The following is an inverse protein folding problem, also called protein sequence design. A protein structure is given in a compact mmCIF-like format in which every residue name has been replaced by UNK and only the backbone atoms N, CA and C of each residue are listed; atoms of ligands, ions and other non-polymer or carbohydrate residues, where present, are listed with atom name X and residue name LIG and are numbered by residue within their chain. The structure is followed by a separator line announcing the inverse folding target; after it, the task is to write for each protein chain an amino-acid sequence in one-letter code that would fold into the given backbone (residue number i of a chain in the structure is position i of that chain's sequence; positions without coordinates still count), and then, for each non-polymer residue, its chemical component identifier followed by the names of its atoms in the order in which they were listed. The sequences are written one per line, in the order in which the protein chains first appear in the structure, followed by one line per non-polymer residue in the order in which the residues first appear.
data_IF_551891595535
#
_entry.id   IF_551891595535
#
_cell.length_a   1.000
_cell.length_b   1.000
_cell.length_c   1.000
_cell.angle_alpha   90.00
_cell.angle_beta   90.00
_cell.angle_gamma   90.00
#
_symmetry.space_group_name_H-M   'P 1'
#
loop_
_entity.id
_entity.type
_entity.pdbx_description
1 polymer ?
#
# COMPACT_ATOMS: atom_id res chain seq x y z
N UNK A 1 -21.57 48.21 14.55
CA UNK A 1 -21.33 47.84 13.08
C UNK A 1 -20.93 49.24 12.10
N UNK A 2 -19.87 49.06 11.62
CA UNK A 2 -19.51 50.05 10.49
C UNK A 2 -18.74 49.83 8.97
N UNK A 3 -19.98 49.40 8.29
CA UNK A 3 -19.14 48.65 6.58
C UNK A 3 -18.21 49.80 5.94
N UNK A 4 -17.25 49.36 5.83
CA UNK A 4 -16.52 50.37 4.93
C UNK A 4 -16.55 49.87 3.37
N UNK A 5 -17.01 50.47 2.28
CA UNK A 5 -17.15 50.56 1.25
C UNK A 5 -16.14 50.10 0.37
N UNK A 6 -16.37 49.45 -0.41
CA UNK A 6 -15.77 49.63 -2.39
C UNK A 6 -14.46 49.87 -2.71
N UNK A 7 -13.47 48.93 -3.29
CA UNK A 7 -13.40 48.99 -5.03
C UNK A 7 -13.03 47.80 -5.64
N UNK A 8 -13.59 47.26 -6.57
CA UNK A 8 -13.05 46.03 -7.56
C UNK A 8 -12.06 47.25 -8.61
N UNK A 9 -10.76 46.17 -8.26
CA UNK A 9 -10.16 46.72 -9.67
C UNK A 9 -9.76 45.31 -10.42
N UNK A 10 -10.75 45.32 -11.65
CA UNK A 10 -10.29 44.03 -12.72
C UNK A 10 -8.69 44.69 -13.79
N UNK A 11 -8.24 43.35 -13.67
CA UNK A 11 -7.01 44.03 -14.31
C UNK A 11 -6.94 42.96 -15.12
N UNK A 12 -7.23 42.56 -16.46
CA UNK A 12 -7.47 41.82 -17.00
C UNK A 12 -5.37 41.33 -17.70
N UNK A 13 -5.74 40.28 -18.32
CA UNK A 13 -4.40 40.26 -19.36
C UNK A 13 -4.68 38.57 -20.01
N UNK A 14 -5.39 38.60 -21.27
CA UNK A 14 -4.76 38.25 -22.53
C UNK A 14 -4.73 36.65 -22.37
N UNK A 15 -5.68 36.26 -22.84
CA UNK A 15 -5.40 34.34 -23.06
C UNK A 15 -4.24 34.12 -24.06
N UNK A 16 -3.31 33.36 -23.93
CA UNK A 16 -2.95 32.61 -25.07
C UNK A 16 -3.61 31.42 -25.11
N UNK A 17 -4.57 31.28 -25.94
CA UNK A 17 -4.25 29.98 -26.59
C UNK A 17 -2.98 29.34 -27.59
N UNK A 18 -2.40 28.14 -26.83
CA UNK A 18 -1.47 27.41 -27.68
C UNK A 18 -1.99 26.11 -27.96
N UNK A 19 -2.86 26.31 -29.62
CA UNK A 19 -3.33 24.80 -30.38
C UNK A 19 -1.68 24.38 -30.48
N UNK A 20 -1.31 23.24 -29.51
CA UNK A 20 -0.65 22.07 -29.93
C UNK A 20 -1.26 20.61 -30.76
N UNK A 21 -1.44 21.20 -32.12
CA UNK A 21 -1.69 19.65 -33.15
C UNK A 21 -0.40 19.36 -33.62
N UNK A 22 0.10 18.34 -33.24
CA UNK A 22 0.72 16.78 -33.62
C UNK A 22 -0.02 15.54 -33.78
N UNK A 23 -0.42 15.07 -34.89
CA UNK A 23 -0.75 14.04 -35.64
C UNK A 23 -0.22 12.67 -35.00
N UNK A 24 -0.69 11.96 -35.17
CA UNK A 24 -0.57 10.43 -36.00
C UNK A 24 -0.21 9.45 -34.86
N UNK A 25 -0.54 9.01 -34.42
CA UNK A 25 -0.84 6.99 -34.87
C UNK A 25 -0.14 5.95 -33.98
N UNK A 26 -0.53 4.89 -33.22
CA UNK A 26 0.23 4.12 -32.82
C UNK A 26 1.58 3.28 -33.73
N UNK A 27 2.44 2.76 -33.44
CA UNK A 27 2.58 1.42 -33.78
C UNK A 27 3.52 0.67 -32.55
N UNK A 28 3.59 -0.82 -32.60
CA UNK A 28 3.72 -1.32 -31.24
C UNK A 28 5.84 -1.78 -31.96
N UNK A 29 5.94 -2.39 -30.54
CA UNK A 29 7.09 -3.51 -30.09
C UNK A 29 8.09 -4.26 -31.47
N UNK A 30 8.89 -4.43 -31.52
CA UNK A 30 9.77 -5.71 -30.91
C UNK A 30 11.14 -5.70 -30.90
N UNK A 31 11.82 -6.56 -30.32
CA UNK A 31 13.13 -6.94 -30.15
C UNK A 31 14.16 -7.09 -30.60
N UNK A 32 15.10 -7.09 -29.77
CA UNK A 32 16.68 -7.94 -30.01
C UNK A 32 18.04 -7.12 -30.41
N UNK A 33 19.41 -7.30 -30.49
CA UNK A 33 19.96 -8.54 -29.59
C UNK A 33 21.27 -7.37 -29.42
N UNK A 34 22.23 -7.41 -28.18
CA UNK A 34 23.40 -8.03 -28.20
C UNK A 34 24.17 -7.03 -27.05
N UNK A 35 24.59 -7.08 -26.18
CA UNK A 35 26.09 -8.26 -25.15
C UNK A 35 26.93 -7.98 -25.81
N UNK A 36 27.84 -7.28 -24.90
CA UNK A 36 29.54 -7.42 -24.63
C UNK A 36 30.06 -7.61 -23.35
N UNK A 37 31.00 -8.51 -23.59
CA UNK A 37 31.43 -9.60 -22.81
C UNK A 37 32.51 -9.54 -22.14
N UNK A 38 32.88 -9.87 -20.92
CA UNK A 38 34.40 -10.07 -20.39
C UNK A 38 34.07 -11.27 -19.69
N UNK A 39 35.40 -12.05 -20.34
CA UNK A 39 35.99 -12.94 -20.87
C UNK A 39 36.84 -13.31 -19.16
N UNK A 40 36.86 -14.47 -18.66
CA UNK A 40 37.70 -15.67 -17.89
C UNK A 40 37.55 -16.85 -18.16
N UNK A 41 38.50 -17.45 -18.52
CA UNK A 41 38.66 -19.26 -18.88
C UNK A 41 39.78 -19.95 -17.75
N UNK A 42 39.48 -21.31 -17.61
CA UNK A 42 39.96 -22.29 -17.18
C UNK A 42 39.46 -22.56 -16.04
N UNK A 43 39.34 -24.11 -15.43
CA UNK A 43 39.58 -25.29 -16.51
C UNK A 43 38.65 -26.48 -15.50
N UNK A 44 38.52 -27.52 -16.06
CA UNK A 44 37.82 -28.53 -16.11
C UNK A 44 38.59 -29.80 -15.37
N UNK A 45 37.53 -30.28 -13.82
CA UNK A 45 38.11 -31.98 -14.29
C UNK A 45 37.04 -32.85 -13.59
N UNK A 46 36.72 -33.81 -13.93
CA UNK A 46 35.76 -34.93 -14.03
C UNK A 46 36.03 -35.71 -12.85
N UNK A 47 35.36 -36.65 -12.23
CA UNK A 47 34.86 -37.93 -11.57
C UNK A 47 34.11 -37.78 -10.45
N UNK A 48 32.95 -37.99 -10.47
CA UNK A 48 32.26 -39.76 -10.47
C UNK A 48 32.39 -40.52 -8.75
N UNK A 49 30.86 -40.64 -8.74
CA UNK A 49 30.31 -41.47 -7.62
C UNK A 49 30.72 -42.02 -6.35
N UNK A 50 30.36 -41.68 -5.32
CA UNK A 50 29.86 -43.53 -4.67
C UNK A 50 28.41 -42.73 -3.39
N UNK A 51 27.70 -42.99 -3.36
CA UNK A 51 26.70 -43.80 -2.58
C UNK A 51 26.82 -43.50 -1.21
N UNK A 52 25.40 -42.39 -0.41
CA UNK A 52 25.46 -42.99 0.89
C UNK A 52 23.85 -42.60 0.78
N UNK A 53 23.17 -43.67 0.98
CA UNK A 53 21.56 -43.84 1.80
C UNK A 53 21.62 -43.29 3.38
N UNK A 54 20.69 -42.29 3.48
CA UNK A 54 20.77 -42.14 4.84
C UNK A 54 19.25 -41.30 4.73
N UNK A 55 17.85 -42.40 4.66
CA UNK A 55 16.56 -41.86 5.19
C UNK A 55 16.35 -41.61 6.18
N UNK A 56 15.91 -40.20 6.14
CA UNK A 56 15.11 -39.38 7.54
C UNK A 56 13.82 -38.67 6.79
N UNK A 57 12.46 -39.01 6.59
CA UNK A 57 11.48 -38.33 6.93
C UNK A 57 11.36 -36.67 7.95
N UNK A 58 11.70 -35.72 6.93
CA UNK A 58 11.50 -34.27 8.09
C UNK A 58 11.18 -33.59 6.59
N UNK A 59 9.35 -33.46 6.87
CA UNK A 59 9.29 -32.50 5.86
C UNK A 59 8.95 -30.96 6.75
N UNK A 60 10.20 -30.06 6.51
CA UNK A 60 9.72 -28.99 6.41
C UNK A 60 9.35 -28.26 5.40
N UNK A 61 7.34 -28.35 5.54
CA UNK A 61 7.26 -26.94 4.79
C UNK A 61 7.56 -25.82 5.65
N UNK A 62 7.88 -25.07 4.52
CA UNK A 62 8.29 -23.42 4.89
C UNK A 62 7.21 -22.89 4.72
N UNK A 63 6.44 -22.80 6.04
CA UNK A 63 4.90 -21.74 6.40
C UNK A 63 6.27 -20.65 6.84
N UNK A 64 5.97 -19.34 5.78
CA UNK A 64 6.34 -17.92 5.97
C UNK A 64 5.92 -17.68 7.64
N UNK A 65 5.94 -17.84 8.55
CA UNK A 65 6.05 -17.08 9.65
C UNK A 65 7.03 -16.30 10.10
N UNK A 66 7.59 -14.98 9.70
CA UNK A 66 8.32 -14.26 9.76
C UNK A 66 8.15 -13.15 11.09
N UNK A 67 8.32 -13.95 12.30
CA UNK A 67 8.60 -13.61 13.45
C UNK A 67 9.65 -13.44 13.76
N UNK A 68 10.21 -12.14 13.24
CA UNK A 68 11.26 -11.71 14.20
C UNK A 68 10.89 -10.93 15.62
N UNK A 69 11.22 -11.92 16.39
CA UNK A 69 11.12 -11.75 17.62
C UNK A 69 12.58 -10.75 18.12
N UNK A 70 12.20 -9.50 18.43
CA UNK A 70 13.44 -9.05 19.04
C UNK A 70 12.60 -7.60 19.99
N UNK A 71 12.19 -7.30 21.16
CA UNK A 71 12.55 -6.59 22.20
C UNK A 71 11.66 -6.71 23.25
N UNK A 72 12.30 -7.64 23.98
CA UNK A 72 11.53 -7.27 25.61
C UNK A 72 12.48 -6.14 26.28
N UNK A 73 11.52 -5.12 26.16
CA UNK A 73 11.86 -3.98 27.40
C UNK A 73 10.84 -2.82 27.27
N UNK A 74 9.82 -2.78 27.19
CA UNK A 74 9.36 -1.09 26.92
C UNK A 74 7.65 -0.68 26.81
N UNK A 75 6.86 -1.94 27.25
CA UNK A 75 5.13 -0.97 26.96
C UNK A 75 5.02 -0.29 25.48
N UNK A 76 5.34 -1.23 24.36
CA UNK A 76 4.77 -0.77 23.15
C UNK A 76 3.33 -1.43 22.64
N UNK A 77 2.34 -0.60 22.07
CA UNK A 77 1.30 -1.81 21.40
C UNK A 77 2.16 -2.59 20.54
N UNK A 78 1.90 -3.83 20.28
CA UNK A 78 2.04 -5.14 19.04
C UNK A 78 0.85 -4.49 17.91
N UNK A 79 1.70 -4.87 16.63
CA UNK A 79 1.13 -4.95 15.16
C UNK A 79 -0.37 -6.09 15.38
N UNK A 80 -1.20 -5.53 15.15
CA UNK A 80 -2.41 -6.33 14.57
C UNK A 80 -2.44 -7.37 13.76
N UNK A 81 -1.36 -7.48 13.33
CA UNK A 81 -1.25 -8.90 12.25
C UNK A 81 -1.62 -7.83 10.73
N UNK A 82 -1.47 -6.45 10.90
CA UNK A 82 -1.80 -5.99 9.02
C UNK A 82 -0.41 -5.21 8.53
N UNK A 83 -0.69 -4.51 7.07
CA UNK A 83 0.37 -4.03 6.68
C UNK A 83 0.85 -2.75 7.67
N UNK A 84 2.06 -2.74 7.36
CA UNK A 84 2.40 -1.09 8.75
C UNK A 84 3.09 -0.28 7.49
N UNK A 85 2.44 0.68 7.38
CA UNK A 85 3.42 1.95 6.91
C UNK A 85 3.66 3.13 7.95
N UNK A 86 4.79 3.55 8.11
CA UNK A 86 5.04 4.99 8.70
C UNK A 86 5.40 5.99 7.94
N UNK A 87 4.59 6.92 8.11
CA UNK A 87 4.49 8.35 7.41
C UNK A 87 4.77 9.55 8.02
N UNK A 88 5.80 9.65 8.40
CA UNK A 88 6.53 11.03 8.99
C UNK A 88 6.21 10.67 10.52
N UNK A 89 5.08 11.49 11.34
CA UNK A 89 5.30 10.75 12.74
C UNK A 89 3.68 10.21 13.06
N UNK A 90 3.74 9.22 11.85
CA UNK A 90 1.98 8.52 11.94
C UNK A 90 2.63 7.30 11.42
N UNK A 91 2.01 6.24 12.14
CA UNK A 91 2.16 4.88 12.14
C UNK A 91 0.23 4.44 11.29
N UNK A 92 0.48 4.04 10.74
CA UNK A 92 -0.74 3.90 9.45
C UNK A 92 -0.41 1.85 9.37
N UNK A 93 -1.09 0.97 10.04
CA UNK A 93 -1.74 -0.22 10.10
C UNK A 93 -3.14 -0.38 9.24
N UNK A 94 -2.99 -1.25 8.19
CA UNK A 94 -3.73 -1.43 7.40
C UNK A 94 -4.24 -3.20 7.75
N UNK A 95 -5.57 -3.49 7.94
CA UNK A 95 -5.65 -5.11 7.83
C UNK A 95 -6.83 -5.22 7.02
N UNK A 96 -6.86 -6.71 6.21
CA UNK A 96 -7.99 -6.86 5.15
C UNK A 96 -8.22 -8.28 5.65
N UNK A 97 -9.49 -8.66 6.14
CA UNK A 97 -9.77 -9.84 6.72
C UNK A 97 -11.50 -9.86 5.72
N UNK A 98 -10.95 -10.95 5.21
CA UNK A 98 -11.83 -11.95 3.99
C UNK A 98 -13.02 -12.56 4.77
N UNK A 99 -14.24 -12.42 4.60
CA UNK A 99 -15.29 -13.23 5.51
C UNK A 99 -16.46 -13.86 4.42
N UNK A 100 -16.34 -14.71 4.00
CA UNK A 100 -17.77 -14.88 3.01
C UNK A 100 -17.30 -14.63 1.94
N UNK A 101 -18.52 -13.08 1.91
CA UNK A 101 -18.86 -12.69 0.60
C UNK A 101 -18.81 -11.17 0.42
N UNK A 102 -18.01 -10.91 2.11
CA UNK A 102 -17.67 -9.64 2.32
C UNK A 102 -15.88 -9.19 2.72
N UNK A 103 -15.46 -8.67 2.86
CA UNK A 103 -13.85 -8.34 3.84
C UNK A 103 -14.33 -7.19 4.39
N UNK A 104 -13.82 -7.46 5.53
CA UNK A 104 -13.50 -6.44 6.66
C UNK A 104 -12.16 -5.35 6.29
N UNK A 105 -12.13 -4.38 6.50
CA UNK A 105 -11.21 -3.96 6.28
C UNK A 105 -11.25 -2.61 7.56
N UNK A 106 -9.40 -2.96 8.57
CA UNK A 106 -9.47 -2.23 9.47
C UNK A 106 -8.71 -1.68 9.85
N UNK A 107 -8.46 -0.17 9.79
CA UNK A 107 -7.21 1.17 9.41
C UNK A 107 -7.36 1.31 11.10
N UNK A 108 -6.21 0.74 11.59
CA UNK A 108 -4.93 1.79 13.03
C UNK A 108 -4.59 3.01 12.25
N UNK A 109 -4.80 4.47 12.72
CA UNK A 109 -3.82 5.47 12.80
C UNK A 109 -3.67 6.17 14.50
N UNK A 110 -1.70 6.00 14.12
CA UNK A 110 -1.69 6.47 15.82
C UNK A 110 -0.55 7.59 15.37
N UNK A 111 -0.30 8.27 16.30
CA UNK A 111 0.46 9.40 16.30
C UNK A 111 2.16 9.44 17.40
N UNK A 112 2.75 9.39 16.75
CA UNK A 112 4.57 9.77 17.68
C UNK A 112 4.70 8.23 18.47
N UNK A 113 5.40 8.28 19.12
CA UNK A 113 6.61 6.85 19.43
C UNK A 113 5.64 6.44 20.51
N UNK A 114 4.69 6.66 21.41
CA UNK A 114 3.45 6.33 22.13
C UNK A 114 2.51 5.80 21.45
N UNK A 115 2.23 5.53 20.37
CA UNK A 115 1.35 5.01 19.08
C UNK A 115 0.00 5.70 19.98
N UNK A 116 -0.08 6.89 20.12
CA UNK A 116 -1.54 7.58 20.85
C UNK A 116 -2.53 7.57 19.05
N UNK A 117 -3.49 7.17 19.94
CA UNK A 117 -5.08 6.89 18.54
C UNK A 117 -5.74 7.91 18.31
N UNK A 118 -5.14 8.11 17.27
CA UNK A 118 -5.94 8.53 16.46
C UNK A 118 -7.26 8.51 16.24
N UNK A 119 -8.32 9.71 16.69
CA UNK A 119 -9.69 9.06 16.33
C UNK A 119 -10.28 10.06 15.79
N UNK A 120 -10.21 11.32 15.33
CA UNK A 120 -11.07 12.61 14.91
C UNK A 120 -10.25 12.51 13.00
N UNK A 121 -9.61 11.89 12.85
CA UNK A 121 -9.15 11.46 11.11
C UNK A 121 -10.91 11.45 10.49
N UNK A 122 -11.60 11.82 9.15
CA UNK A 122 -12.23 11.70 8.09
C UNK A 122 -10.73 10.59 7.52
N UNK A 123 -11.29 9.19 7.47
CA UNK A 123 -10.89 7.91 6.75
C UNK A 123 -11.30 7.72 5.25
N UNK A 124 -11.53 7.57 4.39
CA UNK A 124 -11.53 6.89 3.41
C UNK A 124 -10.60 6.17 2.66
N UNK A 125 -11.32 4.64 2.10
CA UNK A 125 -10.52 4.17 1.43
C UNK A 125 -10.74 4.22 -0.16
N UNK A 126 -9.32 4.19 -0.97
CA UNK A 126 -9.68 3.96 -2.89
C UNK A 126 -9.23 2.59 -2.99
N UNK A 127 -10.32 1.51 -3.49
CA UNK A 127 -10.28 0.53 -3.98
C UNK A 127 -10.12 0.59 -5.02
N UNK A 128 -9.40 0.01 -5.51
CA UNK A 128 -9.03 -0.74 -6.96
C UNK A 128 -9.35 -2.43 -7.31
N UNK A 129 -10.21 -2.90 -7.69
CA UNK A 129 -10.82 -3.94 -7.56
C UNK A 129 -9.73 -5.16 -8.34
N UNK A 130 -9.63 -6.01 -9.01
CA UNK A 130 -8.64 -7.28 -9.49
C UNK A 130 -9.07 -6.93 -11.04
N UNK A 131 -10.72 -6.39 -11.12
CA UNK A 131 -10.79 -6.20 -13.08
C UNK A 131 -10.62 -4.55 -13.22
N UNK A 132 -9.43 -4.04 -12.34
CA UNK A 132 -9.24 -2.52 -12.43
C UNK A 132 -9.91 -1.39 -12.04
N UNK A 133 -11.17 -1.71 -11.60
CA UNK A 133 -11.99 -1.14 -11.11
C UNK A 133 -12.62 -0.80 -10.10
N UNK A 134 -12.95 1.03 -10.09
CA UNK A 134 -12.24 1.66 -8.63
C UNK A 134 -13.74 1.41 -7.72
N UNK A 135 -13.71 1.50 -5.98
CA UNK A 135 -14.29 1.79 -5.07
C UNK A 135 -13.78 2.92 -4.62
N UNK A 136 -14.65 4.03 -4.11
CA UNK A 136 -14.36 4.72 -2.67
C UNK A 136 -15.53 4.02 -1.56
N UNK A 137 -14.70 4.13 -0.55
CA UNK A 137 -15.30 3.62 0.81
C UNK A 137 -15.10 4.64 2.06
N UNK A 138 -15.68 5.47 2.62
CA UNK A 138 -15.60 6.10 3.66
C UNK A 138 -15.35 4.92 4.90
N UNK A 139 -13.93 5.10 5.75
CA UNK A 139 -14.32 3.97 7.29
C UNK A 139 -14.65 5.13 8.18
N UNK A 140 -15.39 4.50 9.32
CA UNK A 140 -15.68 4.94 10.26
C UNK A 140 -15.22 4.55 11.39
N UNK A 141 -14.67 5.52 12.75
CA UNK A 141 -13.98 5.17 13.88
C UNK A 141 -15.00 4.64 14.66
N UNK A 142 -14.38 3.37 15.22
CA UNK A 142 -14.68 2.77 16.17
C UNK A 142 -14.24 2.66 17.62
N UNK A 143 -15.16 3.82 18.59
CA UNK A 143 -14.57 4.56 19.84
C UNK A 143 -13.85 2.86 20.82
N UNK A 144 -14.52 1.48 20.99
CA UNK A 144 -14.24 0.39 21.91
C UNK A 144 -12.49 -0.49 21.39
N UNK A 145 -12.86 -0.51 20.01
CA UNK A 145 -11.78 -1.11 19.16
C UNK A 145 -11.05 -0.07 18.91
N UNK A 146 -10.52 1.17 18.95
CA UNK A 146 -9.92 2.23 18.62
C UNK A 146 -9.00 1.89 17.25
N UNK A 147 -10.06 1.86 16.33
CA UNK A 147 -9.97 2.00 14.64
C UNK A 147 -11.00 2.65 13.72
N UNK A 148 -10.39 2.86 12.50
CA UNK A 148 -11.06 3.21 11.64
C UNK A 148 -11.90 1.57 10.99
N UNK A 149 -12.76 1.35 10.64
CA UNK A 149 -13.47 -0.04 10.05
C UNK A 149 -14.61 0.92 8.86
N UNK A 150 -14.43 -0.77 7.66
CA UNK A 150 -15.48 -0.38 6.29
C UNK A 150 -16.07 -2.22 6.03
N UNK A 151 -16.62 -2.16 5.41
CA UNK A 151 -16.94 -3.11 4.75
C UNK A 151 -16.84 -3.31 2.90
N UNK A 152 -16.24 -3.84 2.54
CA UNK A 152 -16.31 -4.14 1.04
C UNK A 152 -17.18 -5.28 0.61
N UNK A 153 -18.32 -4.93 0.27
CA UNK A 153 -19.19 -6.33 -0.23
C UNK A 153 -18.90 -6.91 -1.89
N UNK A 154 -17.63 -7.53 -1.76
CA UNK A 154 -16.80 -7.79 -2.94
C UNK A 154 -16.23 -9.31 -3.01
N UNK A 155 -16.34 -10.25 -4.10
CA UNK A 155 -15.51 -11.54 -3.75
C UNK A 155 -14.81 -12.04 -4.65
N UNK A 156 -14.35 -10.94 -5.48
CA UNK A 156 -13.51 -11.05 -6.98
C UNK A 156 -12.11 -11.75 -6.37
N UNK A 157 -11.82 -12.86 -6.80
CA UNK A 157 -10.49 -13.43 -6.08
C UNK A 157 -9.51 -12.28 -7.21
N UNK A 158 -8.20 -12.30 -6.21
CA UNK A 158 -6.64 -11.51 -7.34
C UNK A 158 -6.61 -10.28 -6.01
N UNK A 159 -5.83 -9.49 -6.81
CA UNK A 159 -5.03 -8.97 -6.21
C UNK A 159 -6.05 -7.21 -6.24
N UNK A 160 -6.31 -6.71 -4.88
CA UNK A 160 -6.60 -5.49 -4.58
C UNK A 160 -5.71 -4.66 -4.51
N UNK A 161 -5.81 -3.11 -4.80
CA UNK A 161 -4.90 -2.00 -4.41
C UNK A 161 -5.74 -1.06 -3.76
N UNK A 162 -5.29 -0.56 -2.69
CA UNK A 162 -5.30 0.47 -1.86
C UNK A 162 -4.90 1.38 -1.51
N UNK A 163 -5.55 2.94 -1.56
CA UNK A 163 -5.34 4.22 -0.98
C UNK A 163 -5.79 4.13 0.20
N UNK A 164 -5.10 4.35 0.95
CA UNK A 164 -6.18 5.00 2.49
C UNK A 164 -5.85 6.49 2.48
N UNK A 165 -6.72 7.45 2.09
CA UNK A 165 -6.64 8.77 2.53
C UNK A 165 -7.04 9.28 3.65
N UNK A 166 -6.24 10.03 4.71
CA UNK A 166 -6.42 10.34 6.12
C UNK A 166 -6.38 11.97 6.01
N UNK A 167 -7.64 12.64 6.49
CA UNK A 167 -7.19 14.03 6.96
C UNK A 167 -7.65 14.22 8.13
N UNK A 168 -6.38 14.47 8.89
CA UNK A 168 -6.25 15.07 10.39
C UNK A 168 -6.37 16.38 11.04
N UNK A 169 -7.81 17.42 10.63
CA UNK A 169 -7.90 18.18 10.82
C UNK A 169 -6.79 19.48 9.71
N UNK A 170 -7.23 18.74 8.56
CA UNK A 170 -6.57 19.82 7.69
C UNK A 170 -5.19 18.64 6.69
N UNK A 171 -4.27 18.01 7.92
CA UNK A 171 -3.35 17.33 7.49
C UNK A 171 -3.50 16.26 7.13
N UNK A 172 -2.73 15.78 5.89
CA UNK A 172 -2.74 14.73 5.11
C UNK A 172 -2.20 13.48 5.44
N UNK A 173 -2.73 12.57 5.31
CA UNK A 173 -1.49 11.40 5.79
C UNK A 173 -2.07 9.99 5.41
N UNK A 174 -1.09 9.52 3.69
CA UNK A 174 -1.82 8.80 3.11
C UNK A 174 -1.20 7.12 2.92
N UNK A 175 -1.99 6.27 2.82
CA UNK A 175 -1.13 5.36 3.11
C UNK A 175 -1.46 4.47 1.57
N UNK A 176 -0.82 3.43 0.95
CA UNK A 176 -0.43 2.38 -0.25
C UNK A 176 -0.39 1.09 0.36
N UNK A 177 -1.89 -0.03 -0.20
CA UNK A 177 -1.36 -1.14 0.52
C UNK A 177 -2.55 -2.08 -0.70
N UNK A 178 -2.02 -3.24 -0.23
CA UNK A 178 -2.93 -4.32 -1.26
C UNK A 178 -3.07 -5.70 -0.47
N UNK A 179 -3.89 -6.05 -1.12
CA UNK A 179 -4.64 -7.41 -0.29
C UNK A 179 -4.62 -8.43 -1.18
N UNK A 180 -4.75 -9.79 -1.00
CA UNK A 180 -5.36 -10.60 -1.75
C UNK A 180 -6.77 -11.23 -1.39
N UNK A 181 -7.60 -11.72 -2.41
CA UNK A 181 -9.18 -12.28 -1.70
C UNK A 181 -8.90 -13.51 -2.62
#
# INVERSE_FOLDING_TARGET
MKLLKTSFVVLGSVSLLFLGACSGSNQAANSETNSAASTTKTAAKTETAAKDNHSENDGHSHNKNNAHSHSEDGKGEHSHGGQVIESGQYHLEFLAEPENDVTHIDFYLKKGEKHDTVSNARVTAQIQLPDGSQKSLPLTYEAKEQHYHAVLSKKAAGEYKVAILSDINGEKVNGRFTFKR
#
